data_IF_789948984816
#
_entry.id   IF_789948984816
#
_cell.length_a   1.000
_cell.length_b   1.000
_cell.length_c   1.000
_cell.angle_alpha   90.00
_cell.angle_beta   90.00
_cell.angle_gamma   90.00
#
_symmetry.space_group_name_H-M   'P 1'
#
loop_
_entity.id
_entity.type
_entity.pdbx_description
1 polymer ?
#
# COMPACT_ATOMS: atom_id res chain seq x y z
N UNK A 1 5.16 18.77 41.69
CA UNK A 1 6.94 18.37 41.04
C UNK A 1 6.39 16.82 40.53
N UNK A 2 5.92 16.32 39.52
CA UNK A 2 5.66 14.67 39.17
C UNK A 2 6.73 14.52 38.80
N UNK A 3 7.59 13.44 39.87
CA UNK A 3 8.78 13.15 39.38
C UNK A 3 8.39 11.58 37.77
N UNK A 4 9.07 11.63 37.27
CA UNK A 4 9.29 10.48 36.47
C UNK A 4 9.62 9.38 36.82
N UNK A 5 9.48 8.63 37.29
CA UNK A 5 10.18 7.46 38.14
C UNK A 5 10.78 6.42 36.34
N UNK A 6 11.96 6.45 36.17
CA UNK A 6 12.06 5.45 34.86
C UNK A 6 13.00 4.61 35.44
N UNK A 7 13.21 3.13 34.26
CA UNK A 7 14.03 2.63 34.62
C UNK A 7 14.81 1.95 33.74
N UNK A 8 16.21 2.10 33.87
CA UNK A 8 17.11 0.95 32.85
C UNK A 8 17.09 -0.33 32.57
N UNK A 9 16.54 -0.48 31.49
CA UNK A 9 16.75 -2.02 31.00
C UNK A 9 15.97 -2.56 29.86
N UNK A 10 16.03 -3.98 29.41
CA UNK A 10 14.84 -4.45 28.55
C UNK A 10 12.99 -4.12 29.17
N UNK A 11 12.35 -3.64 29.16
CA UNK A 11 10.81 -4.24 30.23
C UNK A 11 10.17 -5.08 29.31
N UNK A 12 9.47 -5.96 29.42
CA UNK A 12 8.58 -7.29 28.88
C UNK A 12 6.97 -6.65 29.59
N UNK A 13 6.71 -5.98 28.98
CA UNK A 13 5.05 -5.59 30.17
C UNK A 13 3.98 -6.14 28.72
N UNK A 14 3.23 -6.70 29.55
CA UNK A 14 1.81 -7.40 28.90
C UNK A 14 0.94 -6.02 28.35
N UNK A 15 0.07 -5.76 27.52
CA UNK A 15 -0.71 -5.29 26.87
C UNK A 15 -1.41 -4.70 28.10
N UNK A 16 -1.75 -3.13 27.91
CA UNK A 16 -2.22 -2.61 28.86
C UNK A 16 -2.00 -2.21 30.28
N UNK A 17 -0.33 -2.65 30.54
CA UNK A 17 -0.08 -2.03 32.08
C UNK A 17 0.97 -0.99 31.34
N UNK A 18 0.87 0.18 32.72
CA UNK A 18 1.53 1.25 32.67
C UNK A 18 2.98 1.38 32.35
N UNK A 19 3.41 1.39 31.07
CA UNK A 19 5.16 1.23 31.44
C UNK A 19 5.56 2.52 31.75
N UNK A 20 6.67 2.29 32.43
CA UNK A 20 7.69 3.64 32.93
C UNK A 20 8.50 3.85 31.66
N UNK A 21 9.00 5.28 31.53
CA UNK A 21 9.40 5.90 30.34
C UNK A 21 11.05 5.50 30.76
N UNK A 22 11.31 4.55 29.64
CA UNK A 22 13.26 4.41 29.82
C UNK A 22 14.17 5.68 29.61
N UNK A 23 14.86 5.89 30.68
CA UNK A 23 15.63 7.13 30.20
C UNK A 23 16.85 6.44 30.18
N UNK A 24 17.91 7.20 29.26
CA UNK A 24 19.39 7.00 29.44
C UNK A 24 20.29 6.97 30.57
N UNK A 25 21.30 7.04 30.89
CA UNK A 25 22.36 7.09 31.49
C UNK A 25 22.84 8.09 31.58
N UNK A 26 22.13 9.74 31.03
CA UNK A 26 22.47 10.55 31.26
C UNK A 26 20.81 11.41 31.23
N UNK A 27 19.94 10.89 31.96
CA UNK A 27 18.47 10.81 32.35
C UNK A 27 17.94 11.66 31.11
N UNK A 28 18.06 11.52 29.54
CA UNK A 28 17.58 11.54 28.18
C UNK A 28 16.94 10.24 27.84
N UNK A 29 15.46 10.70 26.94
CA UNK A 29 14.62 8.96 26.58
C UNK A 29 14.83 8.53 25.79
N UNK A 30 15.56 7.36 25.86
CA UNK A 30 15.89 6.50 25.12
C UNK A 30 15.29 5.74 24.13
N UNK A 31 14.79 6.45 23.38
CA UNK A 31 13.69 5.74 22.35
C UNK A 31 14.67 4.79 20.98
N UNK A 32 14.91 4.05 21.29
CA UNK A 32 15.36 2.64 20.47
C UNK A 32 14.27 2.30 19.92
N UNK A 33 14.27 2.35 18.33
CA UNK A 33 13.93 1.45 17.56
C UNK A 33 14.79 -0.08 17.01
N UNK A 34 14.92 -0.66 18.21
CA UNK A 34 15.71 -1.92 18.54
C UNK A 34 15.12 -2.81 16.81
N UNK A 35 13.87 -2.58 16.29
CA UNK A 35 13.03 -3.23 15.50
C UNK A 35 12.67 -2.50 14.41
N UNK A 36 12.20 -3.10 13.22
CA UNK A 36 11.67 -2.55 12.22
C UNK A 36 9.99 -1.50 12.40
N UNK A 37 10.57 -0.48 11.54
CA UNK A 37 9.44 0.47 11.89
C UNK A 37 8.02 0.28 12.10
N UNK A 38 7.20 -1.12 11.44
CA UNK A 38 5.92 -1.76 11.59
C UNK A 38 5.76 -3.17 12.21
N UNK A 39 7.39 -3.34 13.26
CA UNK A 39 7.26 -4.50 13.96
C UNK A 39 6.27 -4.66 14.59
N UNK A 40 5.92 -3.81 15.82
CA UNK A 40 4.54 -3.74 16.76
C UNK A 40 3.63 -4.07 16.35
N UNK A 41 3.14 -2.93 15.05
CA UNK A 41 1.90 -3.86 14.09
C UNK A 41 1.83 -4.62 13.86
N UNK A 42 2.76 -5.62 13.35
CA UNK A 42 2.61 -6.69 12.97
C UNK A 42 2.58 -7.63 13.57
N UNK A 43 2.94 -7.46 14.74
CA UNK A 43 2.85 -8.48 16.02
C UNK A 43 1.98 -8.64 16.73
N UNK A 44 0.64 -7.60 16.65
CA UNK A 44 -0.58 -7.39 17.02
C UNK A 44 -1.35 -7.87 15.82
N UNK A 45 -1.08 -8.03 14.59
CA UNK A 45 -1.91 -8.88 13.60
C UNK A 45 -2.40 -7.46 12.92
N UNK A 46 -2.08 -6.56 13.09
CA UNK A 46 -2.88 -5.13 12.45
C UNK A 46 -2.40 -4.80 10.88
N UNK A 47 -1.47 -5.25 10.66
CA UNK A 47 -0.88 -5.47 9.17
C UNK A 47 -1.07 -6.22 8.49
N UNK A 48 -1.74 -5.94 7.35
CA UNK A 48 -2.29 -6.63 5.97
C UNK A 48 -1.37 -6.87 5.21
N UNK A 49 -1.55 -7.33 4.05
CA UNK A 49 -0.57 -7.59 2.86
C UNK A 49 -1.72 -7.73 1.66
N UNK A 50 -1.87 -7.60 0.53
CA UNK A 50 -2.69 -8.07 -0.83
C UNK A 50 -1.44 -8.09 -2.19
N UNK A 51 -1.74 -9.02 -2.62
CA UNK A 51 -0.45 -9.05 -4.24
C UNK A 51 -1.52 -9.31 -5.39
N UNK A 52 -1.34 -8.74 -6.47
CA UNK A 52 -1.52 -9.31 -7.95
C UNK A 52 -0.29 -10.07 -8.31
N UNK A 53 -0.20 -11.26 -8.63
CA UNK A 53 0.47 -12.08 -9.30
C UNK A 53 0.69 -12.70 -10.76
N UNK A 54 -0.93 -11.89 -11.34
CA UNK A 54 -1.10 -11.83 -12.84
C UNK A 54 -0.71 -10.85 -12.89
N UNK A 55 -0.36 -10.51 -14.43
CA UNK A 55 -0.17 -9.12 -15.68
C UNK A 55 -1.13 -8.34 -15.59
N UNK A 56 -0.97 -7.04 -15.56
CA UNK A 56 -2.75 -6.31 -15.80
C UNK A 56 -1.93 -5.48 -17.14
N UNK A 57 -3.37 -5.39 -18.03
CA UNK A 57 -2.55 -4.26 -18.96
C UNK A 57 -3.34 -3.01 -18.60
N UNK A 58 -2.09 -2.28 -18.59
CA UNK A 58 -2.54 -0.47 -18.32
C UNK A 58 -3.44 -0.01 -19.56
N UNK A 59 -4.11 1.29 -19.01
CA UNK A 59 -4.78 1.91 -19.91
C UNK A 59 -4.02 3.51 -20.47
N UNK A 60 -4.92 3.91 -21.22
CA UNK A 60 -4.39 5.44 -21.69
C UNK A 60 -4.40 6.62 -21.01
N UNK A 61 -5.54 6.46 -19.29
CA UNK A 61 -6.34 7.06 -18.70
C UNK A 61 -6.83 6.49 -17.64
N UNK A 62 -6.82 7.22 -16.76
CA UNK A 62 -7.78 7.01 -15.53
C UNK A 62 -8.84 6.53 -15.84
N UNK A 63 -9.41 5.40 -15.13
CA UNK A 63 -10.75 4.97 -15.45
C UNK A 63 -11.25 4.59 -14.16
N UNK A 64 -12.42 4.30 -14.10
CA UNK A 64 -13.48 3.61 -13.27
C UNK A 64 -13.27 2.24 -12.91
N UNK A 65 -12.80 1.38 -14.37
CA UNK A 65 -12.67 -0.13 -14.56
C UNK A 65 -10.93 -0.11 -13.89
N UNK A 66 -10.53 -0.23 -12.82
CA UNK A 66 -9.18 -0.38 -12.14
C UNK A 66 -8.86 -1.81 -12.20
N UNK A 67 -7.84 -1.70 -13.62
CA UNK A 67 -7.47 -3.00 -13.63
C UNK A 67 -5.83 -3.35 -13.24
N UNK A 68 -5.08 -2.61 -12.10
CA UNK A 68 -4.33 -3.15 -11.58
C UNK A 68 -4.52 -3.96 -10.12
N UNK A 69 -4.81 -2.73 -9.30
CA UNK A 69 -4.80 -3.49 -8.01
C UNK A 69 -5.79 -2.37 -7.15
N UNK A 70 -6.85 -2.52 -6.59
CA UNK A 70 -7.80 -1.55 -5.98
C UNK A 70 -7.60 -1.78 -4.11
N UNK A 71 -7.54 -1.58 -3.62
CA UNK A 71 -7.50 -1.50 -2.06
C UNK A 71 -9.07 -0.75 -1.53
N UNK A 72 -9.68 -1.38 -0.95
CA UNK A 72 -11.19 -0.60 -0.71
C UNK A 72 -11.38 -1.17 0.49
N UNK A 73 -12.07 -0.01 1.45
CA UNK A 73 -12.19 0.19 3.07
C UNK A 73 -14.08 -0.04 2.74
N UNK A 74 -14.26 -1.01 3.09
CA UNK A 74 -15.81 -1.28 3.32
C UNK A 74 -16.75 -0.04 3.95
N UNK A 75 -17.95 0.57 3.85
CA UNK A 75 -18.97 0.59 4.49
C UNK A 75 -19.04 0.34 6.15
N UNK A 76 -19.10 -1.11 6.09
CA UNK A 76 -19.44 -1.58 7.61
C UNK A 76 -18.03 -1.76 8.24
N UNK A 77 -16.83 -1.37 7.53
CA UNK A 77 -15.65 -1.28 8.62
C UNK A 77 -15.88 -0.55 9.74
N UNK A 78 -15.27 -0.54 10.45
CA UNK A 78 -14.81 -0.13 12.00
C UNK A 78 -13.18 -0.15 12.21
N UNK A 79 -12.75 0.14 11.13
CA UNK A 79 -11.08 0.99 10.73
C UNK A 79 -10.99 1.55 9.89
N UNK A 80 -9.09 2.29 10.21
CA UNK A 80 -9.16 3.23 8.98
C UNK A 80 -7.84 1.97 8.22
N UNK A 81 -7.84 2.17 7.10
CA UNK A 81 -7.25 1.51 6.21
C UNK A 81 -5.96 2.45 6.36
N UNK A 82 -4.44 2.22 7.03
CA UNK A 82 -3.71 2.90 6.85
C UNK A 82 -2.06 2.26 5.81
N UNK A 83 -2.29 2.81 4.49
CA UNK A 83 -1.53 2.70 3.68
C UNK A 83 0.02 2.66 4.18
N UNK A 84 1.28 1.72 3.99
CA UNK A 84 2.34 1.48 4.22
C UNK A 84 3.34 1.52 3.52
N UNK A 85 3.00 1.03 2.48
CA UNK A 85 3.86 0.28 1.45
C UNK A 85 2.69 -0.23 0.09
N UNK A 86 3.71 0.44 -1.07
CA UNK A 86 3.29 -0.50 -2.49
C UNK A 86 4.31 -0.64 -3.31
N UNK A 87 4.57 -2.05 -3.64
CA UNK A 87 5.33 -2.57 -5.04
C UNK A 87 4.67 -2.26 -6.18
N UNK A 88 5.15 -2.22 -7.14
CA UNK A 88 5.16 -2.15 -8.50
C UNK A 88 6.25 -3.09 -9.70
N UNK A 89 6.00 -3.60 -10.23
CA UNK A 89 6.26 -4.34 -11.13
C UNK A 89 6.15 -4.21 -12.94
N UNK A 90 6.59 -4.14 -13.10
CA UNK A 90 6.56 -4.14 -15.26
C UNK A 90 6.46 -5.68 -15.56
N UNK A 91 5.97 -6.39 -15.79
CA UNK A 91 5.85 -7.40 -16.63
C UNK A 91 6.37 -7.96 -18.27
N UNK A 92 5.34 -6.96 -18.96
CA UNK A 92 5.95 -6.81 -20.11
C UNK A 92 5.70 -5.30 -20.51
N UNK A 93 6.58 -4.91 -21.79
CA UNK A 93 6.50 -3.70 -21.98
C UNK A 93 6.83 -4.01 -23.88
N UNK A 94 6.38 -3.03 -24.35
CA UNK A 94 5.82 -2.82 -26.01
C UNK A 94 7.30 -2.65 -26.22
N UNK A 95 7.46 -3.50 -27.43
CA UNK A 95 8.59 -3.91 -28.27
C UNK A 95 9.15 -2.62 -30.03
N UNK A 96 8.24 -1.32 -30.35
CA UNK A 96 8.17 -0.93 -30.67
C UNK A 96 8.28 0.34 -30.77
N UNK A 97 7.46 1.02 -29.49
CA UNK A 97 7.37 2.56 -29.40
C UNK A 97 8.36 3.07 -27.87
N UNK A 98 8.57 4.32 -28.05
CA UNK A 98 9.00 5.41 -27.17
C UNK A 98 7.87 5.31 -26.47
N UNK A 99 7.91 4.74 -24.87
CA UNK A 99 6.63 4.19 -23.90
C UNK A 99 7.32 5.07 -22.56
N UNK A 100 6.48 6.34 -22.20
CA UNK A 100 6.85 6.49 -20.95
C UNK A 100 5.73 6.30 -19.80
N UNK A 101 5.51 4.87 -19.60
CA UNK A 101 4.71 4.63 -18.35
C UNK A 101 4.72 5.15 -17.09
N UNK A 102 4.01 5.91 -16.42
CA UNK A 102 3.46 5.59 -15.35
C UNK A 102 2.49 4.81 -14.16
N UNK A 103 2.53 5.21 -13.11
CA UNK A 103 1.79 4.51 -11.71
C UNK A 103 1.48 5.37 -11.24
N UNK A 104 0.24 5.76 -11.15
CA UNK A 104 -0.49 6.08 -9.99
C UNK A 104 -0.78 5.64 -8.99
N UNK A 105 -1.36 6.42 -7.59
CA UNK A 105 -2.29 6.47 -6.41
C UNK A 105 -3.73 7.00 -7.27
N UNK A 106 -4.78 6.47 -7.41
CA UNK A 106 -6.18 7.34 -7.46
C UNK A 106 -7.09 6.63 -6.52
N UNK A 107 -7.89 7.62 -6.10
CA UNK A 107 -8.83 7.70 -4.99
C UNK A 107 -10.29 7.61 -5.14
N UNK A 108 -10.89 7.18 -4.81
CA UNK A 108 -12.71 7.42 -4.89
C UNK A 108 -12.87 7.80 -3.15
N UNK A 109 -13.62 8.77 -3.06
CA UNK A 109 -13.38 9.55 -1.59
C UNK A 109 -14.72 9.41 -1.12
N UNK A 110 -15.54 8.85 -2.03
CA UNK A 110 -17.31 8.46 -1.06
C UNK A 110 -17.40 7.62 -2.14
N UNK A 111 -17.82 6.15 -1.88
CA UNK A 111 -18.29 5.30 -2.91
C UNK A 111 -19.82 5.16 -3.07
N UNK A 112 -20.28 6.07 -2.21
CA UNK A 112 -22.22 6.41 -2.07
C UNK A 112 -22.65 5.30 -2.68
N UNK A 113 -22.64 4.38 -1.67
CA UNK A 113 -23.85 3.19 -2.13
C UNK A 113 -23.07 2.33 -2.67
N UNK A 114 -22.57 2.28 -4.25
CA UNK A 114 -22.06 1.97 -5.19
C UNK A 114 -20.79 0.67 -4.60
N UNK A 115 -21.37 -1.07 -4.30
CA UNK A 115 -20.24 -1.44 -4.03
C UNK A 115 -18.99 -1.34 -5.36
N UNK A 116 -17.80 -1.15 -4.77
CA UNK A 116 -16.34 -1.83 -5.58
C UNK A 116 -16.49 -3.36 -5.86
N UNK A 117 -16.62 -3.79 -7.16
CA UNK A 117 -16.79 -4.96 -7.47
C UNK A 117 -15.46 -5.18 -8.08
N UNK A 118 -15.18 -6.61 -8.60
CA UNK A 118 -13.88 -6.90 -9.15
C UNK A 118 -13.54 -8.50 -8.66
N UNK A 119 -12.37 -9.22 -9.08
CA UNK A 119 -11.99 -10.74 -8.35
C UNK A 119 -11.15 -9.98 -7.12
N UNK A 120 -11.75 -10.61 -6.35
CA UNK A 120 -10.98 -10.67 -5.05
C UNK A 120 -9.27 -11.29 -4.78
N UNK A 121 -8.84 -10.54 -4.54
CA UNK A 121 -7.64 -10.97 -4.05
C UNK A 121 -7.41 -11.75 -2.58
N UNK A 122 -6.13 -12.52 -2.50
CA UNK A 122 -6.44 -13.24 -1.36
C UNK A 122 -5.28 -12.00 -0.05
N UNK A 123 -6.36 -10.90 0.68
CA UNK A 123 -5.81 -10.95 2.04
C UNK A 123 -5.01 -11.69 2.78
N UNK A 124 -3.53 -11.38 3.04
CA UNK A 124 -3.33 -11.92 4.02
C UNK A 124 -2.58 -11.19 5.08
N UNK A 125 -2.47 -11.21 6.67
CA UNK A 125 -2.25 -10.92 7.51
C UNK A 125 -0.38 -10.79 7.56
N UNK A 126 0.33 -9.86 7.81
CA UNK A 126 1.85 -9.74 7.59
C UNK A 126 2.44 -10.67 8.70
N UNK A 127 1.85 -11.24 9.85
CA UNK A 127 2.18 -12.05 10.92
C UNK A 127 2.06 -13.06 10.80
N UNK A 128 1.65 -13.58 9.38
CA UNK A 128 1.35 -14.85 8.83
C UNK A 128 0.25 -15.43 9.55
N UNK A 129 -0.94 -15.62 10.68
CA UNK A 129 -1.62 -16.11 10.73
C UNK A 129 -2.84 -15.65 10.40
N UNK A 130 -4.31 -16.49 11.08
CA UNK A 130 -5.19 -16.68 10.89
C UNK A 130 -5.99 -15.06 11.27
N UNK A 131 -5.68 -14.06 11.80
CA UNK A 131 -6.78 -13.29 11.56
C UNK A 131 -7.05 -12.26 10.35
N UNK A 132 -8.71 -12.47 10.00
CA UNK A 132 -9.29 -11.69 8.88
C UNK A 132 -9.18 -9.86 8.85
N UNK A 133 -8.40 -9.52 7.80
CA UNK A 133 -8.74 -8.31 7.35
C UNK A 133 -9.90 -7.91 7.38
N UNK A 134 -10.36 -6.52 8.10
CA UNK A 134 -11.71 -5.97 6.86
C UNK A 134 -11.18 -5.09 5.86
N UNK A 135 -10.19 -4.73 5.47
CA UNK A 135 -10.16 -4.63 4.16
C UNK A 135 -10.04 -5.40 2.97
N UNK A 136 -10.35 -4.76 1.70
CA UNK A 136 -10.66 -5.47 0.95
C UNK A 136 -9.89 -5.33 -0.08
N UNK A 137 -9.25 -6.21 -0.62
CA UNK A 137 -8.35 -5.88 -2.26
C UNK A 137 -9.41 -6.48 -3.34
N UNK A 138 -8.96 -5.96 -4.46
CA UNK A 138 -9.43 -6.69 -5.96
C UNK A 138 -8.47 -6.08 -7.08
N UNK A 139 -8.46 -7.28 -8.09
CA UNK A 139 -7.90 -7.13 -9.38
C UNK A 139 -9.44 -6.31 -10.38
N UNK A 140 -8.75 -5.83 -11.35
CA UNK A 140 -10.27 -5.98 -12.44
C UNK A 140 -11.48 -4.82 -11.85
N UNK A 141 -10.91 -4.06 -10.57
CA UNK A 141 -12.13 -3.82 -9.87
C UNK A 141 -12.85 -2.95 -10.78
N UNK A 142 -13.97 -2.59 -10.45
CA UNK A 142 -14.74 -1.63 -11.01
C UNK A 142 -15.34 -0.50 -10.28
N UNK A 143 -15.00 0.34 -10.20
CA UNK A 143 -15.36 1.77 -9.16
C UNK A 143 -16.75 2.20 -9.60
N UNK A 144 -17.43 2.92 -8.49
CA UNK A 144 -18.41 3.70 -8.72
C UNK A 144 -18.14 5.30 -9.53
N UNK A 145 -16.90 5.45 -9.53
CA UNK A 145 -16.69 6.61 -10.27
C UNK A 145 -15.04 6.76 -10.60
N UNK A 146 -14.79 7.21 -11.80
CA UNK A 146 -13.47 7.39 -12.28
C UNK A 146 -12.89 8.07 -10.83
N UNK A 147 -11.26 7.45 -10.78
CA UNK A 147 -11.20 7.87 -9.37
C UNK A 147 -10.19 8.81 -9.41
N UNK A 148 -9.78 10.02 -8.74
CA UNK A 148 -9.27 11.10 -9.20
C UNK A 148 -7.78 10.63 -8.54
N UNK A 149 -6.50 10.80 -9.27
CA UNK A 149 -5.24 10.91 -8.88
C UNK A 149 -4.65 11.28 -7.34
N UNK A 150 -3.93 11.34 -6.80
CA UNK A 150 -3.73 11.89 -5.68
C UNK A 150 -2.19 12.05 -5.12
N UNK A 151 -1.68 10.66 -6.43
CA UNK A 151 -0.14 10.64 -5.76
C UNK A 151 0.40 9.61 -7.06
N UNK A 152 1.47 10.65 -7.51
CA UNK A 152 2.37 9.88 -8.50
C UNK A 152 3.34 8.79 -7.64
N UNK A 153 3.46 7.82 -8.42
CA UNK A 153 4.25 6.41 -7.39
C UNK A 153 6.16 6.77 -8.31
N UNK A 154 6.69 6.79 -7.22
CA UNK A 154 7.97 7.90 -7.31
C UNK A 154 8.70 6.33 -8.31
N UNK A 155 8.61 5.96 -9.50
CA UNK A 155 8.90 4.89 -10.19
C UNK A 155 9.09 5.47 -11.91
N UNK A 156 10.43 5.67 -12.23
CA UNK A 156 10.90 6.19 -13.71
C UNK A 156 10.80 5.13 -14.72
N UNK A 157 10.36 4.90 -15.99
CA UNK A 157 11.17 3.56 -16.54
C UNK A 157 11.14 4.71 -18.16
N UNK A 158 12.51 4.25 -18.59
CA UNK A 158 12.56 5.11 -19.94
C UNK A 158 12.50 3.73 -21.16
N UNK A 159 11.59 3.17 -21.79
CA UNK A 159 11.53 2.54 -22.92
C UNK A 159 12.24 3.12 -24.29
N UNK A 160 13.40 3.31 -24.48
CA UNK A 160 14.43 3.63 -25.56
C UNK A 160 14.19 2.88 -26.72
N UNK A 161 13.58 3.48 -27.93
CA UNK A 161 13.43 2.67 -29.07
C UNK A 161 14.69 3.89 -30.01
N UNK A 162 15.31 2.95 -30.14
CA UNK A 162 16.74 3.63 -31.05
C UNK A 162 18.10 2.49 -31.12
N UNK A 163 18.31 1.35 -32.13
CA UNK A 163 19.06 0.57 -32.87
C UNK A 163 18.66 -0.72 -31.29
N UNK A 164 20.37 -1.49 -31.97
CA UNK A 164 19.71 -3.66 -31.61
C UNK A 164 19.54 -3.29 -30.04
N UNK A 165 19.56 -2.95 -29.73
CA UNK A 165 19.86 -2.91 -27.79
C UNK A 165 18.65 -2.23 -27.35
N UNK A 166 17.62 -2.86 -26.77
CA UNK A 166 16.20 -2.47 -25.93
C UNK A 166 16.96 -2.45 -24.74
N UNK A 167 17.14 -1.84 -23.86
CA UNK A 167 17.75 -1.50 -22.85
C UNK A 167 16.34 -1.42 -21.65
N UNK A 168 15.98 -2.62 -21.12
CA UNK A 168 14.76 -2.77 -20.28
C UNK A 168 15.42 -3.01 -19.00
N UNK A 169 15.02 -1.24 -18.55
CA UNK A 169 15.42 -1.39 -16.87
C UNK A 169 14.07 -2.02 -16.47
N UNK A 170 14.32 -2.59 -15.99
CA UNK A 170 12.75 -3.24 -14.61
C UNK A 170 13.08 -3.33 -13.49
N UNK A 171 13.67 -2.53 -13.27
CA UNK A 171 13.79 -2.31 -11.62
C UNK A 171 12.68 -2.07 -11.10
N UNK A 172 12.12 -3.30 -10.00
CA UNK A 172 11.03 -2.98 -9.02
C UNK A 172 10.74 -1.79 -8.59
N UNK A 173 9.67 -1.24 -8.43
CA UNK A 173 9.54 0.30 -7.65
C UNK A 173 8.99 -0.54 -6.36
N UNK A 174 9.00 0.49 -5.51
CA UNK A 174 8.67 0.32 -4.21
C UNK A 174 8.76 1.86 -3.61
N UNK A 175 7.38 2.00 -2.74
CA UNK A 175 6.87 3.51 -2.35
C UNK A 175 6.62 3.04 -1.10
N UNK A 176 7.15 3.57 -0.42
CA UNK A 176 6.98 3.50 1.32
C UNK A 176 6.44 5.22 1.49
N UNK A 177 4.62 4.15 2.03
CA UNK A 177 3.81 5.72 2.01
C UNK A 177 3.84 6.07 3.41
N UNK A 178 3.85 5.34 4.25
CA UNK A 178 4.32 5.61 6.08
C UNK A 178 3.20 6.34 6.57
N UNK A 179 1.95 5.82 5.76
CA UNK A 179 0.51 6.18 6.48
C UNK A 179 0.37 7.56 5.89
N UNK A 180 1.12 8.24 4.61
CA UNK A 180 0.39 9.59 4.09
C UNK A 180 -0.58 9.16 3.13
N UNK A 181 -1.24 7.76 3.09
CA UNK A 181 -2.64 7.40 2.03
C UNK A 181 -3.78 6.66 3.39
N UNK A 182 -4.81 7.45 4.08
CA UNK A 182 -5.62 6.72 5.04
C UNK A 182 -6.58 6.76 3.99
N UNK A 183 -7.37 5.52 4.49
CA UNK A 183 -8.63 5.24 3.45
C UNK A 183 -9.73 4.80 5.25
N UNK A 184 -10.62 6.03 5.56
CA UNK A 184 -11.73 5.79 5.77
C UNK A 184 -12.47 4.87 5.25
N UNK A 185 -13.91 4.32 6.12
CA UNK A 185 -14.78 3.60 5.91
C UNK A 185 -15.51 3.67 4.33
N UNK A 186 -15.70 3.25 3.51
CA UNK A 186 -16.91 3.76 2.15
C UNK A 186 -15.83 4.07 1.52
N UNK A 187 -14.21 4.13 1.45
CA UNK A 187 -13.29 4.51 0.22
C UNK A 187 -12.30 3.61 -0.13
N UNK A 188 -11.88 4.15 -0.97
CA UNK A 188 -11.14 3.18 -2.37
C UNK A 188 -9.90 4.00 -3.06
N UNK A 189 -8.36 3.25 -2.61
CA UNK A 189 -7.47 3.42 -3.14
C UNK A 189 -7.20 2.42 -4.46
N UNK A 190 -6.49 2.97 -5.80
CA UNK A 190 -6.10 2.01 -6.85
C UNK A 190 -5.02 2.92 -7.33
N UNK A 191 -4.07 1.48 -7.61
CA UNK A 191 -2.65 1.24 -8.04
C UNK A 191 -2.98 1.64 -9.80
N UNK A 192 -3.04 2.50 -10.63
CA UNK A 192 -3.35 2.52 -11.80
C UNK A 192 -2.22 2.87 -12.73
N UNK A 193 -1.82 1.79 -13.74
CA UNK A 193 -0.20 1.97 -14.77
C UNK A 193 -1.44 2.77 -15.68
N UNK A 194 -1.00 4.29 -16.17
CA UNK A 194 -1.12 4.53 -17.32
C UNK A 194 0.68 4.52 -18.17
N UNK A 195 -0.14 4.29 -19.45
CA UNK A 195 1.19 4.35 -20.38
C UNK A 195 0.25 4.75 -22.11
N UNK A 196 1.07 5.43 -22.71
CA UNK A 196 0.84 5.92 -23.96
C UNK A 196 0.03 4.90 -25.06
N UNK A 197 -0.11 3.57 -24.89
CA UNK A 197 -0.51 2.26 -25.46
C UNK A 197 -0.79 1.19 -24.47
N UNK A 198 -2.01 0.51 -25.09
CA UNK A 198 -2.68 -0.90 -23.95
C UNK A 198 -1.28 -1.87 -23.61
N UNK A 199 -0.09 -2.05 -24.13
CA UNK A 199 0.78 -3.26 -24.83
C UNK A 199 1.24 -3.22 -23.66
N UNK A 200 1.39 -2.18 -21.95
CA UNK A 200 2.30 -2.76 -20.84
C UNK A 200 1.29 -3.61 -20.20
N UNK A 201 2.30 -4.03 -19.24
CA UNK A 201 1.14 -5.03 -18.30
C UNK A 201 2.18 -5.46 -16.89
N UNK A 202 1.94 -4.95 -15.87
CA UNK A 202 2.52 -5.19 -14.75
C UNK A 202 1.54 -5.77 -13.52
N UNK A 203 2.66 -6.02 -12.48
CA UNK A 203 1.50 -6.11 -11.03
C UNK A 203 2.53 -5.45 -9.74
N UNK A 204 0.96 -5.80 -8.86
CA UNK A 204 1.78 -4.68 -8.03
C UNK A 204 0.97 -5.34 -6.31
N UNK A 205 1.74 -5.16 -5.28
CA UNK A 205 1.26 -5.44 -4.11
C UNK A 205 0.79 -3.95 -3.15
N UNK A 206 -0.09 -4.10 -2.21
CA UNK A 206 -0.53 -2.85 -1.44
C UNK A 206 0.10 -3.39 -0.16
N UNK A 207 0.65 -2.98 1.05
CA UNK A 207 0.63 -3.20 2.59
C UNK A 207 -0.30 -2.19 3.28
N UNK A 208 -0.61 -2.34 3.85
CA UNK A 208 -1.46 -1.34 4.79
C UNK A 208 -2.08 -2.18 6.34
N UNK A 209 -2.08 -1.15 7.42
CA UNK A 209 -2.69 -1.33 8.82
C UNK A 209 -3.58 -1.47 9.01
N UNK A 210 -4.83 -2.01 9.85
CA UNK A 210 -5.82 -1.66 10.22
C UNK A 210 -6.02 -1.38 11.85
N UNK A 211 -6.31 0.10 11.76
CA UNK A 211 -6.18 0.84 12.76
C UNK A 211 -8.01 1.00 12.78
N UNK A 212 -8.29 0.51 14.63
CA UNK A 212 -9.71 1.19 14.90
C UNK A 212 -10.10 2.64 14.89
N UNK A 213 -11.43 2.86 14.42
CA UNK A 213 -11.85 4.65 14.35
C UNK A 213 -12.07 4.41 15.59
#
# INVERSE_FOLDING_TARGET
MNLIDSRVGSQDLGNGNVVPFRSGRYADFDFSESLGQYYELVKQGNVFCASRVAGAVWGTALTATAITLTLHNPIASTVDLVVLMATFQMTADQTTTTNAPTVLYAANLDNSEAAVTGTALIVKNAYLFTKAGQGLAYSAATLPSTPIAIRVFPWGHVCQTGGTVIQKSQAPAVDYVDGAIVLRPNTSVTLQGLATTTQITGIASIVWAEIPT
#
